data_IF_489397495682
#
_entry.id   IF_489397495682
#
_cell.length_a   1.000
_cell.length_b   1.000
_cell.length_c   1.000
_cell.angle_alpha   90.00
_cell.angle_beta   90.00
_cell.angle_gamma   90.00
#
_symmetry.space_group_name_H-M   'P 1'
#
loop_
_entity.id
_entity.type
_entity.pdbx_description
1 polymer ?
2 non-polymer ?
3 water ?
#
# COMPACT_ATOMS: atom_id res chain seq x y z
N UNK A 1 -8.74 -25.03 -1.31
CA UNK A 1 -7.54 -24.37 -0.81
C UNK A 1 -7.41 -24.48 0.72
N UNK A 2 -6.18 -24.41 1.19
CA UNK A 2 -5.86 -24.56 2.60
C UNK A 2 -6.76 -23.68 3.49
N UNK A 3 -7.09 -22.47 3.00
CA UNK A 3 -7.87 -21.50 3.79
C UNK A 3 -9.39 -21.54 3.53
N UNK A 4 -9.77 -21.78 2.27
CA UNK A 4 -11.19 -21.96 1.91
C UNK A 4 -11.82 -23.11 2.69
N UNK A 5 -11.07 -24.21 2.76
CA UNK A 5 -11.44 -25.36 3.57
C UNK A 5 -11.80 -24.91 4.98
N UNK A 6 -10.87 -24.21 5.61
CA UNK A 6 -11.03 -23.72 6.97
C UNK A 6 -12.35 -22.98 7.21
N UNK A 7 -12.65 -22.00 6.34
CA UNK A 7 -13.84 -21.17 6.52
C UNK A 7 -15.14 -21.87 6.15
N UNK A 8 -15.08 -22.70 5.12
CA UNK A 8 -16.21 -23.57 4.83
C UNK A 8 -16.53 -24.33 6.12
N UNK A 9 -15.53 -24.49 6.97
CA UNK A 9 -15.70 -25.23 8.22
C UNK A 9 -16.30 -24.36 9.34
N UNK A 10 -15.92 -23.08 9.37
CA UNK A 10 -16.49 -22.16 10.35
C UNK A 10 -17.96 -21.86 10.03
N UNK A 11 -18.27 -21.86 8.74
CA UNK A 11 -19.60 -21.54 8.24
C UNK A 11 -20.62 -22.63 8.55
N UNK A 12 -20.13 -23.81 8.88
CA UNK A 12 -21.01 -24.94 9.18
C UNK A 12 -21.26 -25.14 10.66
N UNK A 13 -20.35 -24.61 11.48
CA UNK A 13 -20.49 -24.68 12.92
C UNK A 13 -21.59 -23.71 13.36
N UNK A 14 -22.73 -24.25 13.81
CA UNK A 14 -23.89 -23.49 14.29
C UNK A 14 -23.73 -23.09 15.74
N UNK A 15 -22.53 -22.67 16.13
CA UNK A 15 -22.25 -22.23 17.50
C UNK A 15 -21.98 -20.74 17.57
N UNK A 16 -22.25 -20.14 18.72
CA UNK A 16 -22.07 -18.71 18.93
C UNK A 16 -21.76 -18.43 20.38
N UNK A 17 -20.65 -17.74 20.62
CA UNK A 17 -20.33 -17.30 21.97
C UNK A 17 -21.10 -16.02 22.26
N UNK A 18 -21.77 -15.97 23.40
CA UNK A 18 -22.49 -14.76 23.78
C UNK A 18 -22.16 -14.40 25.22
N UNK A 19 -22.42 -13.15 25.57
CA UNK A 19 -22.38 -12.74 26.96
C UNK A 19 -23.71 -12.12 27.37
N UNK A 20 -24.22 -12.54 28.51
CA UNK A 20 -25.48 -12.05 29.03
C UNK A 20 -25.20 -11.21 30.27
N UNK A 21 -25.47 -9.92 30.22
CA UNK A 21 -25.13 -9.07 31.36
C UNK A 21 -26.20 -9.11 32.45
N UNK A 22 -25.98 -8.39 33.54
CA UNK A 22 -26.90 -8.45 34.69
C UNK A 22 -28.27 -7.84 34.37
N UNK A 23 -28.34 -7.01 33.34
CA UNK A 23 -29.58 -6.34 32.96
C UNK A 23 -30.39 -7.12 31.90
N UNK A 24 -29.93 -8.32 31.58
CA UNK A 24 -30.61 -9.21 30.66
C UNK A 24 -30.23 -9.07 29.20
N UNK A 25 -29.16 -8.33 28.93
CA UNK A 25 -28.80 -8.01 27.56
C UNK A 25 -27.72 -8.94 27.01
N UNK A 26 -28.08 -9.70 25.97
CA UNK A 26 -27.19 -10.68 25.36
C UNK A 26 -26.51 -10.08 24.15
N UNK A 27 -25.18 -10.10 24.17
CA UNK A 27 -24.40 -9.58 23.05
C UNK A 27 -23.47 -10.68 22.55
N UNK A 28 -23.49 -10.92 21.24
CA UNK A 28 -22.63 -11.92 20.65
C UNK A 28 -21.15 -11.51 20.64
N UNK A 29 -20.30 -12.40 21.13
CA UNK A 29 -18.87 -12.14 21.17
C UNK A 29 -18.17 -12.66 19.92
N UNK A 30 -17.55 -11.74 19.20
CA UNK A 30 -16.82 -12.07 17.98
C UNK A 30 -15.33 -11.93 18.20
N UNK A 31 -14.63 -13.06 18.09
CA UNK A 31 -13.19 -13.11 18.32
C UNK A 31 -12.50 -13.49 17.02
N UNK A 32 -11.52 -12.68 16.60
CA UNK A 32 -10.66 -13.08 15.48
C UNK A 32 -9.74 -14.18 15.98
N UNK A 33 -9.11 -14.94 15.04
CA UNK A 33 -8.09 -15.93 15.45
C UNK A 33 -7.06 -15.30 16.40
N UNK A 34 -6.57 -16.07 17.37
CA UNK A 34 -5.62 -15.57 18.36
C UNK A 34 -4.47 -14.71 17.79
N UNK A 35 -3.82 -15.20 16.73
CA UNK A 35 -2.66 -14.49 16.19
C UNK A 35 -3.04 -13.09 15.72
N UNK A 36 -4.30 -12.98 15.30
CA UNK A 36 -4.89 -11.74 14.82
C UNK A 36 -5.40 -10.85 15.95
N UNK A 37 -5.40 -11.38 17.17
CA UNK A 37 -5.94 -10.63 18.29
C UNK A 37 -5.38 -9.21 18.32
N UNK A 38 -4.07 -9.10 18.17
CA UNK A 38 -3.33 -7.84 18.35
C UNK A 38 -3.21 -7.03 17.05
N UNK A 39 -3.73 -7.57 15.95
CA UNK A 39 -3.45 -7.03 14.62
C UNK A 39 -4.65 -6.37 13.96
N UNK A 40 -5.68 -6.10 14.76
CA UNK A 40 -6.91 -5.50 14.27
C UNK A 40 -7.22 -4.23 15.06
N UNK A 41 -8.01 -3.34 14.45
CA UNK A 41 -8.36 -2.05 15.06
C UNK A 41 -9.88 -1.87 15.08
N UNK A 42 -10.35 -1.09 16.07
CA UNK A 42 -11.76 -0.73 16.13
C UNK A 42 -12.02 0.59 15.42
N UNK A 43 -13.05 0.62 14.59
CA UNK A 43 -13.37 1.81 13.84
C UNK A 43 -14.82 1.81 13.36
N UNK A 44 -15.62 2.74 13.86
CA UNK A 44 -17.00 2.88 13.43
C UNK A 44 -17.84 1.65 13.78
N UNK A 45 -17.52 1.03 14.91
CA UNK A 45 -18.18 -0.20 15.32
C UNK A 45 -17.91 -1.35 14.37
N UNK A 46 -16.80 -1.26 13.63
CA UNK A 46 -16.38 -2.33 12.72
C UNK A 46 -14.91 -2.68 12.91
N UNK A 47 -14.57 -3.96 12.76
CA UNK A 47 -13.18 -4.39 13.00
C UNK A 47 -12.30 -4.20 11.77
N UNK A 48 -11.18 -3.48 11.95
CA UNK A 48 -10.24 -3.24 10.87
C UNK A 48 -9.09 -4.21 10.90
N UNK A 49 -8.57 -4.55 9.72
CA UNK A 49 -7.47 -5.48 9.57
C UNK A 49 -6.21 -4.75 9.12
N UNK A 50 -5.28 -4.61 10.06
CA UNK A 50 -4.08 -3.79 9.89
C UNK A 50 -2.92 -4.57 9.29
N UNK A 51 -3.26 -5.69 8.70
CA UNK A 51 -2.30 -6.68 8.29
C UNK A 51 -1.50 -6.26 7.06
N UNK A 52 -2.06 -5.37 6.25
CA UNK A 52 -1.42 -4.98 4.98
C UNK A 52 -0.24 -4.04 5.18
N UNK A 53 -0.23 -3.35 6.30
CA UNK A 53 0.87 -2.46 6.62
C UNK A 53 2.02 -3.26 7.19
N UNK A 55 3.06 -6.38 5.83
CA UNK A 55 3.75 -7.23 4.87
C UNK A 55 5.29 -7.08 4.97
N UNK A 56 5.97 -8.21 5.09
CA UNK A 56 7.42 -8.29 5.06
C UNK A 56 7.86 -7.54 3.81
N UNK A 57 9.00 -6.83 3.86
CA UNK A 57 9.44 -5.97 2.76
C UNK A 57 9.75 -6.73 1.47
N UNK A 58 10.20 -7.98 1.63
CA UNK A 58 10.54 -8.80 0.47
C UNK A 58 9.32 -9.45 -0.17
N UNK A 59 8.15 -9.28 0.45
CA UNK A 59 6.92 -9.90 -0.06
C UNK A 59 6.00 -8.87 -0.70
N UNK A 60 6.38 -7.59 -0.64
CA UNK A 60 5.52 -6.48 -1.03
C UNK A 60 5.25 -6.34 -2.54
N UNK A 61 6.29 -6.46 -3.36
CA UNK A 61 6.14 -6.35 -4.81
C UNK A 61 5.21 -7.43 -5.35
N UNK A 63 2.81 -9.15 -3.65
CA UNK A 63 1.46 -8.87 -3.23
C UNK A 63 0.86 -7.75 -4.09
N UNK A 64 1.58 -6.64 -4.22
CA UNK A 64 1.05 -5.51 -4.98
C UNK A 64 0.76 -5.90 -6.42
N UNK A 65 1.59 -6.77 -6.99
CA UNK A 65 1.41 -7.27 -8.34
C UNK A 65 0.07 -8.01 -8.48
N UNK A 66 -0.24 -8.82 -7.47
CA UNK A 66 -1.49 -9.55 -7.40
C UNK A 66 -2.68 -8.62 -7.34
N UNK A 67 -2.53 -7.50 -6.64
CA UNK A 67 -3.63 -6.55 -6.53
C UNK A 67 -3.97 -5.95 -7.90
N UNK A 68 -2.95 -5.62 -8.67
CA UNK A 68 -3.15 -5.05 -9.99
C UNK A 68 -3.91 -6.04 -10.84
N UNK A 69 -3.55 -7.31 -10.74
CA UNK A 69 -4.21 -8.37 -11.50
C UNK A 69 -5.69 -8.47 -11.16
N UNK A 70 -6.01 -8.44 -9.87
CA UNK A 70 -7.39 -8.55 -9.45
C UNK A 70 -8.18 -7.28 -9.78
N UNK A 71 -7.53 -6.14 -9.69
CA UNK A 71 -8.19 -4.87 -9.97
C UNK A 71 -8.68 -4.77 -11.42
N UNK A 72 -8.06 -5.52 -12.32
CA UNK A 72 -8.38 -5.39 -13.74
C UNK A 72 -9.23 -6.54 -14.32
N UNK A 73 -9.49 -7.56 -13.51
CA UNK A 73 -10.20 -8.73 -13.99
C UNK A 73 -10.74 -9.58 -12.84
N UNK A 74 -11.91 -10.17 -13.01
CA UNK A 74 -12.46 -11.02 -11.96
C UNK A 74 -11.66 -12.32 -11.83
N UNK A 75 -10.79 -12.35 -10.83
CA UNK A 75 -9.91 -13.48 -10.56
C UNK A 75 -10.16 -14.01 -9.16
N UNK A 76 -9.74 -15.25 -8.94
CA UNK A 76 -9.46 -15.72 -7.59
C UNK A 76 -7.98 -16.14 -7.54
N UNK A 77 -7.28 -15.75 -6.49
CA UNK A 77 -5.87 -16.13 -6.35
C UNK A 77 -5.60 -16.55 -4.92
N UNK A 78 -4.56 -17.36 -4.73
CA UNK A 78 -4.10 -17.68 -3.39
C UNK A 78 -2.65 -17.20 -3.21
N UNK A 79 -2.44 -16.33 -2.23
CA UNK A 79 -1.11 -15.79 -1.94
C UNK A 79 -0.56 -16.22 -0.60
N UNK A 80 0.76 -16.44 -0.55
CA UNK A 80 1.43 -16.73 0.71
C UNK A 80 2.51 -15.69 0.91
N UNK A 81 2.46 -15.02 2.06
CA UNK A 81 3.43 -13.98 2.34
C UNK A 81 3.63 -13.92 3.81
N UNK A 82 4.71 -13.27 4.22
CA UNK A 82 5.00 -13.07 5.64
C UNK A 82 4.51 -11.71 6.09
N UNK A 83 4.21 -11.60 7.37
CA UNK A 83 3.94 -10.31 7.97
C UNK A 83 4.80 -10.22 9.21
N UNK A 84 5.18 -9.01 9.56
CA UNK A 84 5.88 -8.77 10.80
C UNK A 84 5.06 -7.78 11.61
N UNK A 85 4.78 -8.17 12.84
CA UNK A 85 3.92 -7.41 13.71
C UNK A 85 4.71 -6.32 14.41
N UNK A 86 3.99 -5.39 15.05
CA UNK A 86 4.59 -4.38 15.93
C UNK A 86 5.64 -5.01 16.86
N UNK A 87 5.26 -6.08 17.55
CA UNK A 87 6.14 -6.75 18.50
C UNK A 87 7.13 -7.73 17.86
N UNK A 88 7.43 -7.55 16.57
CA UNK A 88 8.46 -8.32 15.88
C UNK A 88 8.18 -9.80 15.65
N UNK A 89 6.97 -10.25 15.93
CA UNK A 89 6.58 -11.63 15.64
C UNK A 89 6.39 -11.85 14.12
N UNK A 90 6.89 -12.95 13.58
CA UNK A 90 6.75 -13.25 12.15
C UNK A 90 5.73 -14.37 11.94
N UNK A 91 4.86 -14.18 10.95
CA UNK A 91 3.80 -15.14 10.67
C UNK A 91 3.73 -15.39 9.17
N UNK A 92 3.55 -16.64 8.76
CA UNK A 92 3.31 -16.96 7.37
C UNK A 92 1.81 -16.91 7.09
N UNK A 93 1.41 -16.21 6.06
CA UNK A 93 -0.01 -16.07 5.78
C UNK A 93 -0.42 -16.71 4.48
N UNK A 94 -1.48 -17.50 4.52
CA UNK A 94 -2.13 -17.89 3.30
C UNK A 94 -3.37 -17.02 3.11
N UNK A 95 -3.46 -16.40 1.95
CA UNK A 95 -4.48 -15.39 1.72
C UNK A 95 -5.21 -15.62 0.41
N UNK A 96 -6.43 -16.15 0.50
CA UNK A 96 -7.23 -16.36 -0.70
C UNK A 96 -8.09 -15.12 -1.04
N UNK A 98 -10.68 -12.90 -3.89
CA UNK A 98 -11.60 -12.90 -5.03
C UNK A 98 -11.99 -11.48 -5.42
N UNK A 99 -11.65 -11.13 -6.65
CA UNK A 99 -11.95 -9.84 -7.24
C UNK A 99 -13.47 -9.71 -7.50
N UNK A 100 -13.99 -8.49 -7.36
CA UNK A 100 -15.42 -8.22 -7.61
C UNK A 100 -15.64 -6.93 -8.40
N UNK A 101 -16.79 -6.86 -9.08
CA UNK A 101 -17.06 -5.72 -9.96
C UNK A 101 -18.53 -5.31 -9.95
N UNK A 102 -18.76 -4.00 -10.02
CA UNK A 102 -20.09 -3.42 -10.08
C UNK A 102 -20.80 -3.77 -11.37
N UNK A 103 -22.12 -3.62 -11.38
CA UNK A 103 -22.94 -3.86 -12.58
C UNK A 103 -22.33 -3.23 -13.84
N UNK A 104 -21.51 -2.21 -13.65
CA UNK A 104 -21.01 -1.41 -14.78
C UNK A 104 -19.60 -1.80 -15.22
N UNK A 105 -19.13 -2.95 -14.76
CA UNK A 105 -17.78 -3.40 -15.06
C UNK A 105 -16.74 -2.65 -14.24
N UNK A 106 -17.19 -1.95 -13.21
CA UNK A 106 -16.30 -1.23 -12.31
C UNK A 106 -15.77 -2.15 -11.22
N UNK A 107 -14.48 -2.02 -10.92
CA UNK A 107 -13.89 -2.74 -9.81
C UNK A 107 -14.59 -2.30 -8.52
N UNK A 108 -15.03 -3.28 -7.71
CA UNK A 108 -15.77 -2.97 -6.49
C UNK A 108 -15.15 -3.52 -5.20
N UNK A 109 -13.85 -3.83 -5.24
CA UNK A 109 -13.17 -4.35 -4.06
C UNK A 109 -12.79 -5.83 -4.11
N UNK A 110 -12.14 -6.30 -3.04
CA UNK A 110 -11.65 -7.67 -2.93
C UNK A 110 -12.24 -8.40 -1.71
N UNK A 111 -12.72 -9.63 -1.90
CA UNK A 111 -13.21 -10.48 -0.79
C UNK A 111 -12.20 -11.58 -0.47
N UNK A 112 -11.72 -11.61 0.76
CA UNK A 112 -10.68 -12.57 1.06
C UNK A 112 -10.95 -13.46 2.25
N UNK A 113 -10.16 -14.52 2.35
CA UNK A 113 -10.15 -15.38 3.52
C UNK A 113 -8.70 -15.63 3.80
N UNK A 114 -8.23 -15.29 5.00
CA UNK A 114 -6.82 -15.52 5.28
C UNK A 114 -6.62 -16.36 6.52
N UNK A 115 -5.55 -17.16 6.52
CA UNK A 115 -5.22 -17.96 7.68
C UNK A 115 -3.70 -18.01 7.92
N UNK A 116 -3.33 -18.41 9.12
CA UNK A 116 -1.94 -18.62 9.44
C UNK A 116 -1.53 -20.00 8.99
N UNK A 117 -0.33 -20.08 8.44
CA UNK A 117 0.23 -21.35 8.03
C UNK A 117 1.09 -21.95 9.15
N UNK A 118 0.82 -23.21 9.47
CA UNK A 118 1.67 -23.94 10.40
C UNK A 118 1.35 -25.44 10.34
N UNK B 1 20.72 10.72 -6.25
CA UNK B 1 21.18 12.09 -6.41
C UNK B 1 20.83 12.66 -7.77
N UNK B 2 21.70 12.40 -8.74
CA UNK B 2 21.50 12.83 -10.13
C UNK B 2 20.21 12.24 -10.71
N UNK B 3 19.57 12.93 -11.66
CA UNK B 3 18.30 12.46 -12.21
C UNK B 3 18.43 11.17 -13.03
N UNK B 4 19.53 11.04 -13.74
CA UNK B 4 19.87 9.81 -14.47
C UNK B 4 20.00 8.59 -13.52
N UNK B 5 20.70 8.77 -12.40
CA UNK B 5 20.91 7.70 -11.43
C UNK B 5 19.59 7.23 -10.82
N UNK B 6 18.75 8.19 -10.46
CA UNK B 6 17.45 7.91 -9.88
C UNK B 6 16.57 7.18 -10.88
N UNK B 7 16.59 7.66 -12.12
CA UNK B 7 15.80 7.04 -13.17
C UNK B 7 16.24 5.60 -13.41
N UNK B 8 17.54 5.39 -13.39
CA UNK B 8 18.10 4.05 -13.53
C UNK B 8 17.58 3.09 -12.44
N UNK B 9 17.23 3.64 -11.27
CA UNK B 9 16.68 2.82 -10.20
C UNK B 9 15.41 2.10 -10.63
N UNK B 10 14.63 2.73 -11.49
CA UNK B 10 13.42 2.07 -12.00
C UNK B 10 13.64 1.63 -13.43
N UNK B 11 14.91 1.55 -13.82
CA UNK B 11 15.28 1.02 -15.12
C UNK B 11 14.80 1.94 -16.23
N UNK B 12 14.68 3.23 -15.93
CA UNK B 12 14.32 4.22 -16.93
C UNK B 12 15.58 4.85 -17.53
N UNK B 13 15.47 5.35 -18.75
CA UNK B 13 16.58 6.11 -19.32
C UNK B 13 16.20 7.58 -19.50
N UNK B 14 17.21 8.45 -19.56
CA UNK B 14 16.92 9.87 -19.82
C UNK B 14 16.19 10.05 -21.15
N UNK B 15 15.10 10.82 -21.14
CA UNK B 15 14.25 10.94 -22.33
C UNK B 15 13.47 12.25 -22.33
N UNK B 16 13.24 12.79 -23.52
CA UNK B 16 12.48 14.02 -23.65
C UNK B 16 11.26 13.83 -24.53
N UNK B 17 10.09 14.07 -23.96
CA UNK B 17 8.83 14.11 -24.71
C UNK B 17 8.63 15.50 -25.30
N UNK B 18 8.11 15.55 -26.51
CA UNK B 18 7.96 16.84 -27.17
C UNK B 18 6.71 16.87 -28.04
N UNK B 19 6.26 18.09 -28.30
CA UNK B 19 5.16 18.35 -29.18
C UNK B 19 5.72 19.28 -30.23
N UNK B 20 5.56 18.91 -31.49
CA UNK B 20 5.88 19.83 -32.58
C UNK B 20 4.54 20.32 -33.10
N UNK B 21 4.16 21.52 -32.67
CA UNK B 21 2.81 22.03 -32.94
C UNK B 21 2.56 22.21 -34.44
N UNK B 22 1.41 22.79 -34.76
CA UNK B 22 0.96 22.98 -36.14
C UNK B 22 1.60 24.20 -36.82
N UNK B 23 2.45 24.90 -36.09
CA UNK B 23 3.24 25.96 -36.70
C UNK B 23 4.76 25.69 -36.66
N UNK B 24 5.14 24.45 -36.35
CA UNK B 24 6.53 24.04 -36.43
C UNK B 24 7.38 24.41 -35.24
N UNK B 25 6.75 24.75 -34.12
CA UNK B 25 7.49 25.00 -32.89
C UNK B 25 7.50 23.71 -32.03
N UNK B 26 8.70 23.19 -31.72
CA UNK B 26 8.79 22.03 -30.82
C UNK B 26 9.13 22.46 -29.39
N UNK B 27 8.30 22.03 -28.45
CA UNK B 27 8.56 22.26 -27.05
C UNK B 27 8.60 20.91 -26.38
N UNK B 28 9.26 20.88 -25.23
CA UNK B 28 9.38 19.72 -24.37
C UNK B 28 8.24 19.73 -23.35
N UNK B 29 7.56 18.60 -23.19
CA UNK B 29 6.42 18.52 -22.30
C UNK B 29 6.72 17.86 -20.93
N UNK B 30 6.72 18.69 -19.90
CA UNK B 30 6.85 18.25 -18.51
C UNK B 30 5.49 18.13 -17.79
N UNK B 31 5.13 16.91 -17.40
CA UNK B 31 3.90 16.69 -16.65
C UNK B 31 4.16 15.57 -15.67
N UNK B 32 3.44 15.60 -14.54
CA UNK B 32 3.45 14.49 -13.55
C UNK B 32 2.89 13.20 -14.17
N UNK B 33 3.20 12.05 -13.56
CA UNK B 33 2.55 10.84 -14.08
C UNK B 33 1.06 10.85 -13.74
N UNK B 34 0.23 10.29 -14.62
CA UNK B 34 -1.21 10.27 -14.42
C UNK B 34 -1.60 9.89 -12.99
N UNK B 35 -0.80 9.03 -12.38
CA UNK B 35 -1.17 8.51 -11.08
C UNK B 35 -0.98 9.53 -9.95
N UNK B 36 -0.35 10.67 -10.28
CA UNK B 36 -0.18 11.79 -9.34
C UNK B 36 -0.96 13.01 -9.78
N UNK B 37 -1.59 12.91 -10.95
CA UNK B 37 -2.36 13.99 -11.57
C UNK B 37 -3.24 14.76 -10.58
N UNK B 38 -3.95 14.04 -9.73
CA UNK B 38 -4.91 14.64 -8.81
C UNK B 38 -4.36 14.80 -7.37
N UNK B 39 -3.13 14.36 -7.15
CA UNK B 39 -2.49 14.44 -5.84
C UNK B 39 -1.63 15.70 -5.71
N UNK B 40 -1.01 16.14 -6.79
CA UNK B 40 -0.07 17.27 -6.76
C UNK B 40 -0.70 18.65 -6.73
N UNK B 41 0.05 19.61 -6.19
CA UNK B 41 -0.35 21.01 -6.15
C UNK B 41 0.56 21.94 -6.97
N UNK B 42 0.07 22.44 -8.09
CA UNK B 42 0.84 23.41 -8.84
C UNK B 42 0.47 24.83 -8.44
N UNK B 43 1.49 25.57 -8.03
CA UNK B 43 1.36 26.99 -7.77
C UNK B 43 2.66 27.68 -8.14
N UNK B 44 2.55 28.82 -8.83
CA UNK B 44 3.67 29.72 -9.13
C UNK B 44 4.97 29.01 -9.47
N UNK B 45 4.92 28.10 -10.43
CA UNK B 45 6.10 27.43 -10.91
C UNK B 45 6.56 26.21 -10.13
N UNK B 46 5.88 25.90 -9.03
CA UNK B 46 6.33 24.83 -8.17
C UNK B 46 5.26 23.74 -8.08
N UNK B 47 5.71 22.49 -8.22
CA UNK B 47 4.79 21.37 -8.08
C UNK B 47 5.09 20.63 -6.78
N UNK B 48 4.26 20.90 -5.78
CA UNK B 48 4.42 20.27 -4.49
C UNK B 48 3.76 18.92 -4.46
N UNK B 49 4.16 18.12 -3.48
CA UNK B 49 3.65 16.77 -3.31
C UNK B 49 3.70 16.45 -1.85
N UNK B 50 2.55 16.38 -1.22
CA UNK B 50 2.46 16.00 0.18
C UNK B 50 2.40 14.49 0.36
N UNK B 51 3.57 13.88 0.46
CA UNK B 51 3.70 12.45 0.52
C UNK B 51 3.06 11.89 1.79
N UNK B 52 3.03 12.71 2.82
CA UNK B 52 2.45 12.31 4.10
C UNK B 52 0.92 12.40 4.03
N UNK B 53 0.41 13.31 3.22
CA UNK B 53 -1.02 13.38 3.00
C UNK B 53 -1.56 12.23 2.14
N UNK B 55 -0.13 9.10 1.45
CA UNK B 55 0.09 7.76 1.99
C UNK B 55 -1.10 7.27 2.83
N UNK B 56 -1.54 6.06 2.56
CA UNK B 56 -2.61 5.41 3.32
C UNK B 56 -2.31 5.49 4.80
N UNK B 57 -3.34 5.71 5.60
CA UNK B 57 -3.16 6.00 7.03
C UNK B 57 -2.28 4.98 7.76
N UNK B 58 -2.32 3.72 7.34
CA UNK B 58 -1.65 2.67 8.08
C UNK B 58 -0.15 2.55 7.72
N UNK B 59 0.21 3.08 6.56
CA UNK B 59 1.59 3.08 6.11
C UNK B 59 2.34 4.36 6.53
N UNK B 60 1.59 5.39 6.94
CA UNK B 60 2.20 6.69 7.15
C UNK B 60 3.41 6.64 8.09
N UNK B 61 3.34 5.82 9.14
CA UNK B 61 4.43 5.69 10.12
C UNK B 61 5.76 5.28 9.46
N UNK B 63 6.86 5.85 6.39
CA UNK B 63 7.45 7.03 5.76
C UNK B 63 8.06 7.94 6.81
N UNK B 64 7.21 8.51 7.66
CA UNK B 64 7.65 9.35 8.76
C UNK B 64 8.97 8.92 9.33
N UNK B 65 9.10 7.62 9.58
CA UNK B 65 10.28 7.15 10.26
C UNK B 65 11.45 7.13 9.33
N UNK B 66 11.21 6.64 8.11
CA UNK B 66 12.21 6.71 7.07
C UNK B 66 12.79 8.14 7.01
N UNK B 67 11.90 9.12 6.85
CA UNK B 67 12.32 10.52 6.74
C UNK B 67 13.26 10.94 7.88
N UNK B 68 12.90 10.63 9.13
CA UNK B 68 13.71 11.04 10.27
C UNK B 68 15.06 10.35 10.26
N UNK B 69 15.07 9.10 9.83
CA UNK B 69 16.28 8.32 9.80
C UNK B 69 17.22 8.81 8.71
N UNK B 70 16.67 9.28 7.60
CA UNK B 70 17.47 9.76 6.48
C UNK B 70 17.94 11.17 6.76
N UNK B 71 17.22 11.84 7.66
CA UNK B 71 17.57 13.16 8.15
C UNK B 71 18.84 13.08 9.00
N UNK B 72 18.97 12.01 9.76
CA UNK B 72 20.09 11.90 10.69
C UNK B 72 21.32 11.25 10.07
N UNK B 73 21.16 10.63 8.90
CA UNK B 73 22.31 10.00 8.25
C UNK B 73 22.08 9.65 6.78
N UNK B 74 23.18 9.41 6.07
CA UNK B 74 23.19 9.03 4.66
C UNK B 74 22.63 7.61 4.50
N UNK B 75 21.51 7.49 3.81
CA UNK B 75 20.81 6.22 3.65
C UNK B 75 20.21 6.14 2.25
N UNK B 76 20.25 4.94 1.66
CA UNK B 76 19.43 4.65 0.49
C UNK B 76 18.31 3.73 0.95
N UNK B 77 17.12 3.90 0.39
CA UNK B 77 16.02 3.08 0.84
C UNK B 77 14.96 2.96 -0.25
N UNK B 78 14.35 1.77 -0.32
CA UNK B 78 13.24 1.53 -1.24
C UNK B 78 12.01 1.04 -0.48
N UNK B 79 10.92 1.79 -0.55
CA UNK B 79 9.68 1.41 0.10
C UNK B 79 8.59 1.10 -0.92
N UNK B 80 7.75 0.13 -0.58
CA UNK B 80 6.52 -0.10 -1.33
C UNK B 80 5.35 0.16 -0.40
N UNK B 81 4.41 1.00 -0.82
CA UNK B 81 3.26 1.33 0.02
C UNK B 81 2.05 1.79 -0.80
N UNK B 82 0.93 1.97 -0.13
CA UNK B 82 -0.28 2.43 -0.77
C UNK B 82 -0.45 3.92 -0.63
N UNK B 83 -1.05 4.54 -1.64
CA UNK B 83 -1.47 5.93 -1.57
C UNK B 83 -2.93 5.94 -2.04
N UNK B 84 -3.65 6.95 -1.59
CA UNK B 84 -5.07 7.11 -1.90
C UNK B 84 -5.25 8.54 -2.37
N UNK B 85 -5.95 8.71 -3.48
CA UNK B 85 -6.19 10.03 -4.02
C UNK B 85 -7.36 10.67 -3.28
N UNK B 86 -7.59 11.98 -3.49
CA UNK B 86 -8.69 12.63 -2.78
C UNK B 86 -10.01 12.10 -3.32
N UNK B 87 -9.95 11.44 -4.47
CA UNK B 87 -11.14 10.83 -5.05
C UNK B 87 -11.35 9.38 -4.57
N UNK B 88 -10.44 8.88 -3.75
CA UNK B 88 -10.58 7.57 -3.14
C UNK B 88 -10.00 6.40 -3.91
N UNK B 89 -9.12 6.68 -4.88
CA UNK B 89 -8.50 5.63 -5.66
C UNK B 89 -7.15 5.25 -5.06
N UNK B 90 -6.92 3.95 -4.96
CA UNK B 90 -5.72 3.43 -4.34
C UNK B 90 -4.66 3.07 -5.37
N UNK B 91 -3.41 3.32 -5.01
CA UNK B 91 -2.29 2.94 -5.85
C UNK B 91 -1.24 2.31 -4.97
N UNK B 92 -0.62 1.25 -5.45
CA UNK B 92 0.59 0.76 -4.82
C UNK B 92 1.71 1.48 -5.50
N UNK B 93 2.58 2.13 -4.75
CA UNK B 93 3.70 2.81 -5.37
C UNK B 93 5.04 2.35 -4.81
N UNK B 94 6.08 2.55 -5.59
CA UNK B 94 7.43 2.22 -5.18
C UNK B 94 8.22 3.51 -5.09
N UNK B 95 8.88 3.69 -3.96
CA UNK B 95 9.49 4.96 -3.62
C UNK B 95 10.96 4.71 -3.25
N UNK B 96 11.88 5.11 -4.13
CA UNK B 96 13.31 5.08 -3.82
C UNK B 96 13.76 6.46 -3.35
N UNK B 98 17.07 8.82 -1.18
CA UNK B 98 18.46 8.89 -0.73
C UNK B 98 18.64 10.19 0.01
N UNK B 99 19.24 10.14 1.20
CA UNK B 99 19.59 11.38 1.88
C UNK B 99 20.98 11.81 1.44
N UNK B 100 21.21 13.12 1.45
CA UNK B 100 22.53 13.64 1.10
C UNK B 100 23.05 14.66 2.12
N UNK B 101 24.36 14.87 2.19
CA UNK B 101 24.94 15.66 3.26
C UNK B 101 26.07 16.56 2.80
N UNK B 102 26.11 17.79 3.30
CA UNK B 102 27.25 18.66 3.03
C UNK B 102 28.53 18.03 3.55
N UNK B 103 29.67 18.54 3.10
CA UNK B 103 30.97 18.04 3.56
C UNK B 103 31.16 18.22 5.07
N UNK B 104 30.39 19.14 5.65
CA UNK B 104 30.51 19.46 7.07
C UNK B 104 29.59 18.56 7.88
N UNK B 105 28.88 17.69 7.17
CA UNK B 105 27.96 16.76 7.78
C UNK B 105 26.54 17.31 7.94
N UNK B 106 26.23 18.43 7.30
CA UNK B 106 24.87 18.96 7.35
C UNK B 106 23.93 18.29 6.32
N UNK B 107 22.74 17.91 6.79
CA UNK B 107 21.73 17.30 5.94
C UNK B 107 21.37 18.31 4.85
N UNK B 108 21.34 17.87 3.61
CA UNK B 108 21.09 18.80 2.52
C UNK B 108 19.93 18.37 1.60
N UNK B 109 19.12 17.43 2.09
CA UNK B 109 17.94 17.04 1.36
C UNK B 109 17.82 15.57 1.04
N UNK B 110 16.62 15.19 0.63
CA UNK B 110 16.34 13.84 0.18
C UNK B 110 15.96 13.92 -1.28
N UNK B 111 16.54 13.03 -2.08
CA UNK B 111 16.25 12.94 -3.49
C UNK B 111 15.59 11.60 -3.72
N UNK B 112 14.47 11.59 -4.43
CA UNK B 112 13.75 10.36 -4.63
C UNK B 112 13.10 10.22 -5.99
N UNK B 113 12.59 9.02 -6.27
CA UNK B 113 11.71 8.81 -7.42
C UNK B 113 10.54 7.90 -7.07
N UNK B 114 9.37 8.28 -7.54
CA UNK B 114 8.17 7.51 -7.31
C UNK B 114 7.69 6.85 -8.61
N UNK B 115 7.30 5.59 -8.53
CA UNK B 115 6.57 4.97 -9.61
C UNK B 115 5.48 4.02 -9.08
N UNK B 116 4.51 3.67 -9.93
CA UNK B 116 3.43 2.81 -9.48
C UNK B 116 3.77 1.36 -9.72
N UNK B 117 3.25 0.48 -8.88
CA UNK B 117 3.40 -0.94 -9.12
C UNK B 117 2.11 -1.46 -9.74
N UNK B 118 2.21 -1.85 -11.01
CA UNK B 118 1.04 -2.34 -11.73
C UNK B 118 1.03 -3.86 -11.89
#
# INVERSE_FOLDING_TARGET
>A
SNAEELQALVDNIPAAIYHLDVSGQATIRFRPPAFLKTLVSEHAGTTRLNTLSXIHHDDRHXLSNAYSKLREAKHSLTLVYRIVTPEGKLHWIEDHXRSSFSDDGLFSGIDGILCEVT
>B
SNAEELQALVDNIPAAIYHLDVSGQATIRFRPPAFLKTLVSEHAGTTRLNTLSXIHHDDRHXLSNAYSKLREAKHSLTLVYRIVTPEGKLHWIEDHXRSSFSDDGLFSGIDGILCEVT
#
